data_IF_547197808409
#
_entry.id   IF_547197808409
#
_cell.length_a   1.000
_cell.length_b   1.000
_cell.length_c   1.000
_cell.angle_alpha   90.00
_cell.angle_beta   90.00
_cell.angle_gamma   90.00
#
_symmetry.space_group_name_H-M   'P 1'
#
loop_
_entity.id
_entity.type
_entity.pdbx_description
1 polymer ?
#
# COMPACT_ATOMS: atom_id res chain seq x y z
N UNK A 1 -39.30 19.14 21.01
CA UNK A 1 -38.20 20.00 21.58
C UNK A 1 -37.66 19.88 20.52
N UNK A 2 -37.08 19.07 19.43
CA UNK A 2 -36.47 19.46 18.22
C UNK A 2 -37.13 19.87 17.24
N UNK A 3 -38.29 19.78 17.20
CA UNK A 3 -39.48 19.91 16.10
C UNK A 3 -39.44 21.35 16.14
N UNK A 4 -39.97 21.67 17.41
CA UNK A 4 -39.92 23.38 17.49
C UNK A 4 -38.89 23.94 17.39
N UNK A 5 -37.35 23.86 17.92
CA UNK A 5 -36.44 24.48 17.34
C UNK A 5 -35.92 24.59 15.98
N UNK A 6 -36.35 23.54 15.03
CA UNK A 6 -36.19 23.60 13.71
C UNK A 6 -37.10 24.59 13.02
N UNK A 7 -38.15 24.57 13.63
CA UNK A 7 -39.76 25.31 12.76
C UNK A 7 -39.71 26.36 13.09
N UNK A 8 -39.49 26.68 14.45
CA UNK A 8 -39.77 27.67 14.92
C UNK A 8 -38.81 28.78 15.40
N UNK A 9 -37.65 28.19 15.46
CA UNK A 9 -36.45 28.91 15.88
C UNK A 9 -36.52 29.30 17.66
N UNK A 10 -36.87 28.65 17.95
CA UNK A 10 -37.39 28.87 19.16
C UNK A 10 -37.26 27.66 20.56
N UNK A 11 -36.51 27.50 21.53
CA UNK A 11 -36.36 26.47 22.24
C UNK A 11 -36.99 26.86 23.70
N UNK A 12 -37.70 26.44 24.36
CA UNK A 12 -38.37 26.45 25.71
C UNK A 12 -37.89 25.30 26.54
N UNK A 13 -37.03 26.23 27.59
CA UNK A 13 -36.15 25.28 28.44
C UNK A 13 -37.30 24.82 29.35
N UNK A 14 -36.97 23.62 30.17
CA UNK A 14 -37.66 23.26 31.34
C UNK A 14 -37.89 24.73 32.65
N UNK A 15 -39.24 25.07 32.71
CA UNK A 15 -39.07 26.41 33.37
C UNK A 15 -38.61 27.55 33.38
N UNK A 16 -38.47 27.88 31.86
CA UNK A 16 -37.93 28.89 32.07
C UNK A 16 -38.99 29.83 30.47
N UNK A 17 -38.83 30.94 29.94
CA UNK A 17 -39.69 31.62 29.21
C UNK A 17 -38.92 31.11 27.45
N UNK A 18 -39.86 31.28 26.56
CA UNK A 18 -39.57 30.72 25.09
C UNK A 18 -37.97 31.76 24.88
N UNK A 19 -37.45 31.26 24.00
CA UNK A 19 -35.77 31.62 24.06
C UNK A 19 -35.79 31.58 22.34
N UNK A 20 -35.31 33.00 21.75
CA UNK A 20 -35.35 33.04 20.18
C UNK A 20 -33.99 32.20 19.68
N UNK A 21 -33.62 31.37 18.82
CA UNK A 21 -32.32 30.43 18.54
C UNK A 21 -32.29 30.95 16.96
N UNK A 22 -31.00 31.18 16.29
CA UNK A 22 -30.35 31.27 15.02
C UNK A 22 -29.89 30.10 15.06
N UNK A 23 -29.84 29.09 14.45
CA UNK A 23 -28.86 28.08 14.17
C UNK A 23 -29.17 27.18 12.91
N UNK A 24 -27.90 26.51 13.05
CA UNK A 24 -27.96 25.41 11.79
C UNK A 24 -27.91 24.11 12.90
N UNK A 25 -28.67 23.56 12.61
CA UNK A 25 -28.33 21.74 13.59
C UNK A 25 -28.04 20.74 12.52
N UNK A 26 -26.81 20.47 12.85
CA UNK A 26 -26.37 19.45 12.10
C UNK A 26 -26.45 17.64 13.35
N UNK A 27 -26.72 16.97 12.73
CA UNK A 27 -27.20 15.77 13.81
C UNK A 27 -25.97 14.73 12.79
N UNK A 28 -26.12 13.47 13.51
CA UNK A 28 -25.05 12.52 12.97
C UNK A 28 -25.98 11.41 13.54
N UNK A 29 -26.09 10.03 13.04
CA UNK A 29 -26.56 8.60 13.06
C UNK A 29 -25.54 7.45 12.53
N UNK A 30 -26.16 6.64 13.20
CA UNK A 30 -25.59 5.29 11.93
C UNK A 30 -26.82 4.60 11.64
N UNK A 31 -26.94 3.98 10.26
CA UNK A 31 -27.94 3.76 9.28
C UNK A 31 -29.13 3.06 9.99
N UNK A 32 -28.77 1.79 10.86
CA UNK A 32 -29.77 1.18 11.63
C UNK A 32 -30.81 2.11 12.59
N UNK A 33 -30.28 2.73 13.30
CA UNK A 33 -30.91 4.13 13.88
C UNK A 33 -31.63 5.38 13.17
N UNK A 34 -30.88 5.18 12.01
CA UNK A 34 -32.11 6.01 11.25
C UNK A 34 -32.77 5.49 10.65
N UNK A 35 -33.16 4.01 10.21
CA UNK A 35 -33.95 3.35 9.60
C UNK A 35 -34.45 2.83 10.77
N UNK A 36 -34.72 2.58 11.78
CA UNK A 36 -35.61 2.55 13.17
C UNK A 36 -36.53 4.05 13.34
N UNK A 37 -35.91 5.49 13.20
CA UNK A 37 -36.47 6.50 13.64
C UNK A 37 -37.28 7.08 12.37
N UNK A 38 -37.00 6.84 10.54
CA UNK A 38 -37.53 7.03 9.86
C UNK A 38 -38.68 6.08 9.30
N UNK A 39 -38.79 4.78 9.89
CA UNK A 39 -39.37 4.54 9.91
C UNK A 39 -41.09 4.87 10.89
N UNK A 40 -40.42 5.65 11.64
CA UNK A 40 -42.28 5.88 12.60
C UNK A 40 -43.35 6.78 12.01
N UNK A 41 -44.25 7.08 11.27
CA UNK A 41 -45.02 7.91 10.83
C UNK A 41 -45.27 9.21 11.47
N UNK A 42 -44.70 9.43 12.48
CA UNK A 42 -44.64 10.67 13.21
C UNK A 42 -43.23 11.22 12.64
N UNK A 43 -42.40 10.69 12.39
CA UNK A 43 -41.23 11.27 12.09
C UNK A 43 -41.28 11.71 10.58
N UNK A 44 -42.34 11.45 10.05
CA UNK A 44 -42.92 12.08 8.41
C UNK A 44 -42.04 13.90 8.71
N UNK A 45 -42.81 14.70 9.23
CA UNK A 45 -42.69 15.88 9.47
C UNK A 45 -41.06 16.29 9.31
N UNK A 46 -40.22 15.32 10.45
CA UNK A 46 -39.24 15.60 10.32
C UNK A 46 -37.93 15.00 8.95
N UNK A 47 -38.37 13.97 8.87
CA UNK A 47 -37.68 13.57 7.13
C UNK A 47 -38.11 14.85 5.97
N UNK A 48 -39.14 15.35 6.22
CA UNK A 48 -39.38 16.61 5.09
C UNK A 48 -37.98 17.75 5.36
N UNK A 49 -37.72 17.82 6.46
CA UNK A 49 -37.01 18.94 7.20
C UNK A 49 -35.28 18.80 7.36
N UNK A 50 -35.43 17.70 7.25
CA UNK A 50 -33.57 16.87 7.43
C UNK A 50 -32.98 16.61 5.90
N UNK A 51 -32.33 17.07 5.96
CA UNK A 51 -31.39 17.06 4.21
C UNK A 51 -30.44 15.75 4.95
N UNK A 52 -30.90 14.19 4.20
CA UNK A 52 -29.69 13.78 4.73
C UNK A 52 -28.24 13.80 4.00
N UNK A 53 -27.47 13.28 4.58
CA UNK A 53 -25.86 13.44 3.63
C UNK A 53 -25.41 11.87 4.40
N UNK A 54 -25.48 11.16 3.22
CA UNK A 54 -24.68 10.06 3.50
C UNK A 54 -23.09 10.21 3.82
N UNK A 55 -22.90 10.07 4.04
CA UNK A 55 -21.19 9.82 4.56
C UNK A 55 -19.95 8.67 4.99
N UNK A 56 -19.61 8.01 3.85
CA UNK A 56 -18.98 6.82 3.44
C UNK A 56 -17.72 6.59 4.17
N UNK A 57 -17.17 5.45 4.48
CA UNK A 57 -16.06 5.29 4.87
C UNK A 57 -14.79 5.25 3.88
N UNK A 58 -13.94 5.66 4.27
CA UNK A 58 -12.67 6.05 3.80
C UNK A 58 -12.33 4.92 2.54
N UNK A 59 -12.51 5.04 1.24
CA UNK A 59 -11.93 3.89 0.33
C UNK A 59 -10.66 3.63 0.00
N UNK A 60 -9.59 5.10 0.35
CA UNK A 60 -7.87 4.52 0.29
C UNK A 60 -7.33 4.16 1.34
N UNK A 61 -6.74 3.14 1.17
CA UNK A 61 -6.21 2.53 2.01
C UNK A 61 -4.87 3.26 2.81
N UNK A 62 -4.17 3.87 2.09
CA UNK A 62 -2.92 5.07 2.77
C UNK A 62 -4.26 5.63 3.72
N UNK A 63 -5.16 6.39 3.18
CA UNK A 63 -5.63 7.49 3.95
C UNK A 63 -6.28 6.68 5.63
N UNK A 64 -6.65 5.22 5.41
CA UNK A 64 -7.06 4.40 6.31
C UNK A 64 -5.97 4.58 6.98
N UNK A 65 -4.84 3.85 6.49
CA UNK A 65 -3.46 3.40 7.44
C UNK A 65 -3.31 4.54 8.38
N UNK A 66 -3.50 6.16 7.54
CA UNK A 66 -3.00 7.47 8.55
C UNK A 66 -4.28 6.95 9.47
N UNK A 67 -5.51 6.78 9.59
CA UNK A 67 -5.90 6.83 10.66
C UNK A 67 -5.92 5.84 11.94
N UNK A 68 -5.42 4.61 11.50
CA UNK A 68 -4.71 3.49 12.80
C UNK A 68 -3.48 4.52 13.25
N UNK A 69 -2.47 4.83 12.64
CA UNK A 69 -1.26 6.01 13.09
C UNK A 69 -1.84 6.64 13.96
N UNK A 70 -3.15 7.66 14.00
CA UNK A 70 -3.22 8.70 14.52
C UNK A 70 -4.01 7.89 15.78
N UNK A 71 -4.82 6.48 15.58
CA UNK A 71 -5.30 5.89 16.77
C UNK A 71 -4.07 5.23 17.30
N UNK A 72 -3.06 4.35 17.08
CA UNK A 72 -2.01 4.29 18.18
C UNK A 72 -0.99 5.56 19.03
N UNK A 73 -1.10 6.59 18.08
CA UNK A 73 -0.50 7.96 18.74
C UNK A 73 -1.74 8.21 19.92
N UNK A 74 -2.68 8.01 20.10
CA UNK A 74 -3.61 8.46 21.01
C UNK A 74 -3.65 7.70 22.31
N UNK A 75 -3.50 6.19 21.65
CA UNK A 75 -4.16 4.57 22.08
C UNK A 75 -2.86 4.39 23.36
N UNK A 76 -3.55 4.18 24.44
CA UNK A 76 -2.27 3.50 25.84
C UNK A 76 -1.97 2.62 25.67
N UNK A 77 -0.89 2.09 24.60
CA UNK A 77 -0.67 0.52 23.98
C UNK A 77 1.32 0.60 24.76
N UNK A 78 1.93 0.08 24.32
CA UNK A 78 3.24 -0.39 24.53
C UNK A 78 4.00 -0.01 22.81
N UNK A 79 5.09 1.24 23.03
CA UNK A 79 5.35 1.73 22.30
C UNK A 79 6.21 0.26 21.32
N UNK A 80 5.56 0.28 20.64
CA UNK A 80 6.20 -0.98 19.52
C UNK A 80 6.90 -0.46 17.80
N UNK A 81 8.00 -0.80 17.57
CA UNK A 81 8.20 -0.26 15.69
C UNK A 81 7.17 -1.35 14.81
N UNK A 82 6.58 -0.35 14.75
CA UNK A 82 5.63 -0.74 13.46
C UNK A 82 6.35 -1.25 11.92
N UNK A 83 6.35 -2.40 11.68
CA UNK A 83 6.56 -2.57 10.57
C UNK A 83 6.64 -2.07 9.33
N UNK A 84 6.95 -2.16 7.91
CA UNK A 84 6.58 -1.69 6.83
C UNK A 84 5.25 -2.42 6.60
N UNK A 85 4.15 -1.69 6.36
CA UNK A 85 3.27 -2.65 4.86
C UNK A 85 1.97 -2.77 6.40
N UNK A 86 2.33 -2.89 7.79
CA UNK A 86 1.32 -3.29 8.54
C UNK A 86 0.53 -2.45 8.66
N UNK A 87 0.46 -1.04 8.93
CA UNK A 87 -0.49 -0.23 8.79
C UNK A 87 -1.23 -0.45 7.30
N UNK A 88 -0.66 -0.12 6.60
CA UNK A 88 -1.21 -0.71 4.83
C UNK A 88 -1.96 -1.60 4.97
N UNK A 89 -1.50 -2.59 5.33
CA UNK A 89 -2.23 -3.80 4.81
C UNK A 89 -3.36 -4.56 5.59
N UNK A 90 -3.61 -3.71 6.69
CA UNK A 90 -4.18 -3.59 7.41
C UNK A 90 -5.68 -2.45 7.00
N UNK A 91 -5.30 -1.38 6.37
CA UNK A 91 -6.03 -0.57 5.72
C UNK A 91 -6.48 -1.18 4.40
N UNK A 92 -6.08 -1.82 3.72
CA UNK A 92 -6.34 -2.58 2.67
C UNK A 92 -7.76 -3.46 2.65
N UNK A 93 -6.91 -4.30 3.61
CA UNK A 93 -8.47 -4.87 4.21
C UNK A 93 -9.45 -4.58 4.48
N UNK A 94 -9.58 -3.52 5.49
CA UNK A 94 -10.73 -2.80 6.03
C UNK A 94 -11.33 -1.93 4.27
N UNK A 95 -10.17 -1.37 3.82
CA UNK A 95 -11.31 -1.16 2.36
C UNK A 95 -12.17 -1.77 1.52
N UNK A 96 -11.09 -2.96 1.18
CA UNK A 96 -11.79 -4.23 0.58
C UNK A 96 -13.26 -5.02 0.69
N UNK A 97 -13.33 -4.98 2.40
CA UNK A 97 -14.56 -5.22 2.76
C UNK A 97 -15.93 -4.07 2.59
N UNK A 98 -15.48 -2.82 2.03
CA UNK A 98 -16.29 -1.53 2.16
C UNK A 98 -16.53 -1.49 0.34
N UNK A 99 -15.92 -2.12 -0.56
CA UNK A 99 -15.76 -1.93 -1.84
C UNK A 99 -16.65 -3.21 -2.49
N UNK A 100 -17.72 -2.67 -3.41
CA UNK A 100 -18.40 -3.30 -4.43
C UNK A 100 -17.51 -4.07 -5.72
N UNK A 101 -18.03 -5.22 -5.93
CA UNK A 101 -17.50 -5.56 -6.86
C UNK A 101 -17.54 -5.09 -8.14
N UNK A 102 -16.44 -4.82 -8.96
CA UNK A 102 -16.94 -4.83 -10.04
C UNK A 102 -17.82 -5.24 -11.49
N UNK A 103 -18.35 -4.49 -12.16
CA UNK A 103 -19.40 -5.23 -12.40
C UNK A 103 -19.18 -5.74 -13.73
N UNK A 104 -17.97 -5.37 -14.67
CA UNK A 104 -17.48 -5.88 -15.97
C UNK A 104 -16.61 -7.12 -16.06
N UNK A 105 -15.97 -7.05 -14.59
CA UNK A 105 -14.96 -8.50 -14.32
C UNK A 105 -13.76 -8.19 -15.19
N UNK A 106 -13.72 -7.48 -15.51
CA UNK A 106 -11.84 -6.96 -16.38
C UNK A 106 -11.33 -6.79 -15.06
N UNK A 107 -11.45 -6.10 -14.11
CA UNK A 107 -11.04 -5.21 -13.22
C UNK A 107 -11.38 -6.42 -12.02
N UNK A 108 -10.30 -6.63 -11.23
CA UNK A 108 -10.25 -7.52 -9.34
C UNK A 108 -10.50 -6.26 -8.44
N UNK A 109 -11.36 -6.77 -7.12
CA UNK A 109 -11.66 -5.77 -6.16
C UNK A 109 -10.16 -5.29 -5.76
N UNK A 110 -9.24 -6.36 -5.85
CA UNK A 110 -7.92 -5.47 -5.25
C UNK A 110 -7.45 -4.45 -6.63
N UNK A 111 -7.61 -4.47 -7.54
CA UNK A 111 -7.19 -3.14 -8.62
C UNK A 111 -7.82 -2.15 -8.34
N UNK A 112 -9.06 -2.57 -8.15
CA UNK A 112 -10.25 -1.11 -7.92
C UNK A 112 -9.65 -0.82 -6.06
N UNK A 113 -9.12 -1.39 -5.53
CA UNK A 113 -9.16 -0.57 -4.63
C UNK A 113 -7.04 0.58 -4.45
N UNK A 114 -6.80 0.09 -5.38
CA UNK A 114 -5.04 0.17 -6.06
C UNK A 114 -5.51 1.28 -6.53
N UNK A 115 -6.42 1.80 -7.60
CA UNK A 115 -6.77 2.53 -8.55
C UNK A 115 -7.67 3.70 -7.84
N UNK A 116 -8.33 3.79 -6.49
CA UNK A 116 -8.76 4.14 -5.64
C UNK A 116 -7.54 4.88 -4.53
N UNK A 117 -6.77 4.33 -4.16
CA UNK A 117 -5.11 4.76 -3.56
C UNK A 117 -4.54 5.51 -4.59
N UNK A 118 -4.72 5.56 -5.78
CA UNK A 118 -3.44 6.18 -6.75
C UNK A 118 -2.34 5.27 -6.77
N UNK A 119 -2.15 3.82 -6.73
CA UNK A 119 -1.13 3.48 -6.95
C UNK A 119 -0.96 3.05 -8.26
N UNK A 120 -2.38 2.12 -8.60
CA UNK A 120 -2.63 1.90 -10.31
C UNK A 120 -2.99 3.07 -11.20
N UNK A 121 -1.94 3.69 -12.02
CA UNK A 121 -2.68 4.48 -13.02
C UNK A 121 -2.57 3.87 -14.57
N UNK A 122 -4.00 3.50 -14.68
CA UNK A 122 -4.22 2.51 -16.10
C UNK A 122 -5.19 3.42 -16.82
N UNK A 123 -4.70 3.42 -18.61
CA UNK A 123 -5.50 4.54 -19.04
C UNK A 123 -6.54 3.60 -19.25
N UNK A 124 -6.59 2.56 -19.52
CA UNK A 124 -7.86 1.71 -19.44
C UNK A 124 -8.43 1.57 -18.24
N UNK A 125 -8.40 2.01 -17.02
CA UNK A 125 -8.94 1.92 -15.76
C UNK A 125 -9.19 3.25 -14.94
N UNK A 126 -10.53 3.87 -15.72
CA UNK A 126 -11.51 5.43 -15.06
C UNK A 126 -11.63 5.30 -13.98
N UNK A 127 -11.33 5.39 -12.70
CA UNK A 127 -11.27 5.48 -11.27
C UNK A 127 -13.24 6.36 -11.07
N UNK A 128 -13.26 7.56 -12.18
CA UNK A 128 -14.36 8.30 -12.20
C UNK A 128 -15.67 7.08 -12.62
N UNK A 129 -15.39 6.02 -13.49
CA UNK A 129 -16.27 4.96 -14.26
C UNK A 129 -16.46 4.07 -13.15
N UNK A 130 -14.95 3.80 -12.21
CA UNK A 130 -15.68 3.11 -11.45
C UNK A 130 -16.56 3.33 -10.03
N UNK A 131 -16.74 4.73 -9.54
CA UNK A 131 -17.38 5.32 -9.04
C UNK A 131 -18.61 4.85 -9.32
N UNK A 132 -18.80 5.40 -10.50
CA UNK A 132 -20.14 5.38 -11.21
C UNK A 132 -21.05 3.77 -11.27
N UNK A 133 -20.07 3.31 -11.80
CA UNK A 133 -20.59 1.87 -11.80
C UNK A 133 -21.36 1.03 -10.51
N UNK A 134 -20.23 1.55 -9.57
CA UNK A 134 -20.61 1.10 -7.90
C UNK A 134 -21.35 1.68 -7.31
N UNK A 135 -21.98 3.04 -7.93
CA UNK A 135 -23.43 3.92 -7.32
C UNK A 135 -24.38 3.30 -7.76
N UNK A 136 -24.48 2.72 -8.76
CA UNK A 136 -25.40 1.76 -9.80
C UNK A 136 -25.83 0.73 -9.61
N UNK A 137 -24.97 0.07 -8.69
CA UNK A 137 -25.41 -1.45 -8.15
C UNK A 137 -25.50 -1.42 -6.96
N UNK A 138 -24.76 -0.71 -6.16
CA UNK A 138 -25.05 -0.39 -4.34
C UNK A 138 -26.53 -0.13 -4.63
N UNK A 139 -27.32 -1.20 -2.82
CA UNK A 139 -28.33 -0.38 -2.30
C UNK A 139 -28.42 0.64 -1.53
N UNK A 140 -27.36 0.50 -0.80
CA UNK A 140 -26.70 1.32 0.04
C UNK A 140 -25.89 2.53 -0.33
N UNK A 141 -24.94 2.42 -1.17
CA UNK A 141 -23.90 2.98 -2.20
C UNK A 141 -22.32 2.68 -1.32
N UNK A 142 -21.34 2.71 -2.35
CA UNK A 142 -20.14 1.97 -1.55
C UNK A 142 -19.27 2.54 -0.71
N UNK A 143 -18.67 2.07 0.44
CA UNK A 143 -18.31 2.13 1.93
C UNK A 143 -19.44 2.87 2.46
N UNK A 144 -20.84 2.65 2.64
CA UNK A 144 -21.71 2.23 3.17
C UNK A 144 -21.86 1.23 4.40
N UNK A 145 -21.28 0.25 3.89
CA UNK A 145 -21.34 -0.71 4.54
C UNK A 145 -19.79 -1.60 5.03
N UNK A 146 -19.63 -2.88 5.20
CA UNK A 146 -18.19 -3.58 6.23
C UNK A 146 -17.28 -3.02 6.90
N UNK A 147 -16.33 -3.00 7.19
CA UNK A 147 -15.67 -3.79 8.75
C UNK A 147 -15.10 -2.12 9.24
N UNK A 148 -15.76 -1.56 10.21
CA UNK A 148 -15.41 -0.17 10.63
C UNK A 148 -14.04 -0.07 10.79
N UNK A 149 -13.07 1.39 10.56
CA UNK A 149 -11.97 1.59 11.44
C UNK A 149 -11.60 1.49 12.70
N UNK A 150 -12.47 1.26 13.61
CA UNK A 150 -12.57 0.82 15.01
C UNK A 150 -12.31 -0.68 14.99
N UNK A 151 -12.64 -1.53 14.68
CA UNK A 151 -12.44 -2.86 14.51
C UNK A 151 -10.89 -2.87 14.35
N UNK A 152 -10.58 -2.71 12.94
CA UNK A 152 -9.56 -2.73 12.77
C UNK A 152 -8.33 -2.07 13.57
N UNK A 153 -8.79 -0.80 14.20
CA UNK A 153 -7.62 -0.14 15.47
C UNK A 153 -7.86 -1.15 16.45
N UNK A 154 -8.47 -1.64 16.77
CA UNK A 154 -8.59 -2.69 18.33
C UNK A 154 -8.04 -3.92 17.62
N UNK A 155 -8.06 -4.36 16.65
CA UNK A 155 -7.43 -5.40 16.49
C UNK A 155 -6.09 -5.07 16.24
N UNK A 156 -5.84 -4.44 15.62
CA UNK A 156 -4.16 -3.19 15.81
C UNK A 156 -3.56 -3.21 17.34
N UNK A 157 -4.38 -2.70 18.52
CA UNK A 157 -4.25 -2.63 19.64
C UNK A 157 -3.64 -3.85 20.33
N UNK A 158 -4.55 -5.09 19.90
CA UNK A 158 -4.37 -6.23 20.55
C UNK A 158 -3.40 -7.09 19.89
N UNK A 159 -2.82 -6.96 18.65
CA UNK A 159 -1.96 -7.53 18.11
C UNK A 159 -0.89 -6.90 18.84
N UNK A 160 -0.45 -5.44 19.07
CA UNK A 160 0.50 -4.81 20.10
C UNK A 160 0.50 -5.57 21.23
N UNK A 161 -0.27 -5.61 21.98
CA UNK A 161 -0.32 -6.14 23.18
C UNK A 161 -0.14 -7.70 22.85
N UNK A 162 -0.30 -8.57 22.35
CA UNK A 162 -0.12 -9.99 22.29
C UNK A 162 1.68 -10.01 21.72
N UNK A 163 2.04 -9.20 21.12
CA UNK A 163 3.92 -9.15 20.25
C UNK A 163 4.43 -8.84 21.96
N UNK A 164 3.81 -7.75 22.64
CA UNK A 164 4.86 -7.53 23.99
C UNK A 164 4.48 -8.38 24.88
N UNK A 165 3.40 -9.79 25.24
CA UNK A 165 3.19 -10.10 25.88
C UNK A 165 4.23 -11.45 25.57
N UNK A 166 4.81 -11.42 24.74
CA UNK A 166 5.96 -12.46 23.45
C UNK A 166 7.32 -11.95 23.59
N UNK A 167 7.39 -10.98 24.32
CA UNK A 167 8.57 -10.04 24.33
C UNK A 167 9.47 -9.78 22.97
N UNK A 168 8.49 -9.82 22.00
CA UNK A 168 8.64 -9.00 20.25
C UNK A 168 8.10 -7.69 20.86
N UNK A 169 9.44 -6.48 19.99
CA UNK A 169 9.23 -5.16 20.04
C UNK A 169 8.54 -4.80 19.03
N UNK A 170 8.58 -5.28 18.06
CA UNK A 170 7.69 -5.25 16.82
C UNK A 170 6.25 -5.41 16.68
N UNK A 171 5.87 -4.63 15.67
CA UNK A 171 4.29 -5.27 14.82
C UNK A 171 5.00 -5.48 13.25
N UNK A 172 4.68 -7.34 12.95
CA UNK A 172 4.39 -7.39 11.62
C UNK A 172 2.91 -7.14 10.56
N UNK A 173 3.11 -6.98 9.78
CA UNK A 173 1.79 -7.30 8.69
C UNK A 173 1.09 -8.92 9.46
N UNK A 174 1.93 -9.85 9.41
CA UNK A 174 1.46 -11.34 10.02
C UNK A 174 0.71 -11.17 10.90
N UNK A 175 1.27 -10.85 11.98
CA UNK A 175 0.52 -10.78 12.78
C UNK A 175 -0.38 -9.83 13.30
N UNK A 176 -0.84 -8.89 12.53
CA UNK A 176 -2.26 -8.64 12.59
C UNK A 176 -3.10 -9.51 11.67
N UNK A 177 -2.49 -9.64 10.43
CA UNK A 177 -3.56 -11.25 9.88
C UNK A 177 -3.92 -12.23 10.80
N UNK A 178 -3.13 -12.63 11.83
CA UNK A 178 -3.46 -13.34 12.42
C UNK A 178 -4.87 -13.19 13.57
N UNK A 179 -4.41 -11.83 14.46
CA UNK A 179 -5.74 -11.23 14.63
C UNK A 179 -7.03 -11.39 13.94
N UNK A 180 -6.91 -11.10 13.04
CA UNK A 180 -7.93 -10.79 11.83
C UNK A 180 -8.87 -11.93 12.17
N UNK A 181 -7.75 -13.25 11.66
CA UNK A 181 -8.47 -14.56 11.05
C UNK A 181 -8.94 -15.16 12.61
N UNK A 182 -8.21 -15.02 13.81
CA UNK A 182 -8.95 -15.54 14.99
C UNK A 182 -10.21 -14.78 15.87
N UNK A 183 -10.35 -13.52 15.02
CA UNK A 183 -11.62 -12.80 15.73
C UNK A 183 -12.82 -11.75 14.88
N UNK A 184 -12.72 -12.43 13.22
CA UNK A 184 -13.74 -12.38 12.11
C UNK A 184 -14.93 -12.31 12.86
N UNK A 185 -14.79 -13.64 13.31
CA UNK A 185 -15.86 -15.12 13.28
C UNK A 185 -16.67 -14.90 14.59
N UNK A 186 -15.96 -14.17 15.66
CA UNK A 186 -16.50 -13.52 16.39
C UNK A 186 -17.23 -12.04 17.02
N UNK A 187 -16.88 -10.97 16.08
CA UNK A 187 -17.59 -9.78 16.04
C UNK A 187 -18.76 -9.83 15.71
N UNK A 188 -19.68 -9.53 16.68
CA UNK A 188 -20.95 -8.95 16.64
C UNK A 188 -21.30 -8.62 15.54
N UNK A 189 -20.99 -7.32 15.07
CA UNK A 189 -21.25 -6.54 13.63
C UNK A 189 -21.19 -7.32 12.10
N UNK A 190 -20.27 -8.13 12.55
CA UNK A 190 -19.99 -8.92 11.07
C UNK A 190 -21.34 -10.15 10.68
N UNK A 191 -22.13 -10.41 9.61
CA UNK A 191 -22.90 -10.88 9.21
C UNK A 191 -22.46 -12.36 9.31
N UNK A 192 -23.27 -13.58 9.08
CA UNK A 192 -22.74 -15.10 9.24
C UNK A 192 -22.62 -15.33 7.53
N UNK A 193 -23.54 -14.27 6.71
CA UNK A 193 -23.43 -14.57 5.45
C UNK A 193 -21.96 -13.33 4.87
N UNK A 194 -20.95 -12.84 5.76
CA UNK A 194 -20.06 -11.42 5.00
C UNK A 194 -18.97 -12.24 5.82
N UNK A 195 -18.76 -13.39 7.06
CA UNK A 195 -17.81 -13.88 7.65
C UNK A 195 -16.91 -14.41 6.11
N UNK A 196 -17.52 -15.38 5.22
CA UNK A 196 -17.23 -15.74 4.20
C UNK A 196 -16.19 -15.17 3.09
N UNK A 197 -17.06 -14.23 2.62
CA UNK A 197 -16.23 -13.00 1.80
C UNK A 197 -14.87 -12.67 2.69
N UNK A 198 -15.29 -12.12 4.03
CA UNK A 198 -14.02 -10.77 4.74
C UNK A 198 -12.87 -12.22 4.63
N UNK A 199 -13.00 -13.22 5.08
CA UNK A 199 -12.10 -14.89 5.13
C UNK A 199 -11.19 -14.60 3.57
N UNK A 200 -12.09 -14.57 2.19
CA UNK A 200 -11.13 -14.82 1.27
C UNK A 200 -10.78 -13.29 0.76
N UNK A 201 -11.25 -12.13 1.29
CA UNK A 201 -10.13 -10.86 1.55
C UNK A 201 -9.03 -11.03 2.03
N UNK A 202 -9.34 -11.37 3.17
CA UNK A 202 -7.91 -11.50 4.03
C UNK A 202 -7.17 -12.42 3.33
N UNK A 203 -7.28 -13.57 2.60
CA UNK A 203 -6.40 -14.05 1.78
C UNK A 203 -5.84 -13.16 0.57
N UNK A 204 -6.63 -12.59 0.27
CA UNK A 204 -5.92 -11.71 -0.77
C UNK A 204 -5.10 -10.88 -0.49
N UNK A 205 -5.22 -10.19 0.89
CA UNK A 205 -4.47 -9.04 1.26
C UNK A 205 -3.05 -9.90 1.86
N UNK A 206 -3.03 -11.09 2.60
CA UNK A 206 -1.77 -11.87 2.50
C UNK A 206 -1.16 -12.27 1.37
N UNK A 207 -1.72 -12.58 -0.05
CA UNK A 207 -1.04 -12.13 -1.06
C UNK A 207 -0.60 -10.75 -1.35
N UNK A 208 -0.81 -9.98 -1.67
CA UNK A 208 -0.58 -9.03 -1.83
C UNK A 208 0.68 -8.49 -0.79
N UNK A 209 0.31 -9.12 0.29
CA UNK A 209 1.68 -8.84 1.11
C UNK A 209 2.69 -9.71 0.92
N UNK A 210 2.35 -10.64 0.39
CA UNK A 210 3.61 -11.73 0.26
C UNK A 210 4.32 -11.28 -1.42
N UNK A 211 3.88 -10.36 -2.00
CA UNK A 211 4.38 -10.00 -3.05
C UNK A 211 5.15 -9.04 -2.99
N UNK A 212 4.72 -8.19 -2.04
CA UNK A 212 5.81 -6.74 -1.41
C UNK A 212 6.84 -7.33 -0.62
N UNK A 213 6.50 -7.96 0.32
CA UNK A 213 7.29 -8.47 0.92
C UNK A 213 8.83 -9.45 0.34
N UNK A 214 8.53 -10.16 -1.12
CA UNK A 214 9.21 -10.43 -1.75
C UNK A 214 9.99 -9.54 -2.57
N UNK A 215 9.21 -8.20 -3.00
CA UNK A 215 9.86 -6.86 -3.36
C UNK A 215 10.99 -6.29 -2.83
N UNK A 216 10.38 -6.31 -1.43
CA UNK A 216 11.45 -5.74 -0.26
C UNK A 216 12.53 -6.02 -0.35
N UNK A 217 12.19 -7.76 -0.26
CA UNK A 217 13.85 -8.70 -0.13
C UNK A 217 14.38 -8.89 -1.36
N UNK A 218 14.13 -8.54 -2.64
CA UNK A 218 14.65 -8.75 -3.82
C UNK A 218 15.62 -7.51 -3.59
N UNK A 219 14.57 -6.04 -3.56
CA UNK A 219 15.18 -4.79 -3.46
C UNK A 219 16.75 -4.66 -2.42
N UNK A 220 16.40 -5.30 -1.24
CA UNK A 220 17.59 -5.45 -0.06
C UNK A 220 18.77 -6.52 -0.76
N UNK A 221 18.47 -7.59 -1.52
CA UNK A 221 19.51 -8.86 -2.50
C UNK A 221 19.79 -7.28 -3.14
N UNK A 222 19.26 -6.80 -3.93
CA UNK A 222 20.45 -6.23 -5.29
C UNK A 222 21.09 -4.99 -4.60
N UNK A 223 20.81 -4.29 -3.62
CA UNK A 223 20.93 -3.32 -3.02
C UNK A 223 22.45 -3.40 -2.30
N UNK A 224 23.44 -3.44 -3.49
CA UNK A 224 24.45 -2.95 -3.86
C UNK A 224 25.38 -1.70 -4.15
N UNK A 225 25.20 -0.59 -3.19
CA UNK A 225 25.46 0.68 -3.15
C UNK A 225 26.69 1.01 -4.26
N UNK A 226 27.33 -0.04 -4.27
CA UNK A 226 28.94 0.82 -5.38
C UNK A 226 28.44 0.26 -6.14
N UNK A 227 27.76 -1.06 -6.31
CA UNK A 227 27.30 -2.02 -7.94
C UNK A 227 26.52 -0.83 -8.15
N UNK A 228 25.35 -0.46 -7.97
CA UNK A 228 24.14 0.34 -8.30
C UNK A 228 25.09 1.66 -9.11
N UNK A 229 25.69 2.55 -7.81
CA UNK A 229 26.59 3.28 -8.49
C UNK A 229 27.38 3.02 -9.51
N UNK A 230 28.44 2.23 -9.68
CA UNK A 230 28.88 1.66 -10.72
C UNK A 230 28.01 1.42 -12.22
N UNK A 231 27.37 0.74 -12.30
CA UNK A 231 25.89 0.78 -13.20
C UNK A 231 25.47 1.77 -13.89
N UNK A 232 25.07 2.60 -12.84
CA UNK A 232 24.32 4.38 -12.88
C UNK A 232 25.54 4.87 -13.74
N UNK A 233 26.70 5.34 -13.31
CA UNK A 233 27.87 5.53 -14.38
C UNK A 233 27.79 5.37 -15.79
N UNK A 234 27.80 3.80 -15.60
CA UNK A 234 28.20 2.69 -16.65
C UNK A 234 27.11 3.45 -17.69
N UNK A 235 26.28 3.56 -17.38
CA UNK A 235 24.49 3.55 -17.81
C UNK A 235 24.26 4.99 -18.44
N UNK A 236 25.33 5.87 -17.31
CA UNK A 236 25.06 7.72 -17.95
C UNK A 236 26.05 7.88 -19.19
N UNK A 237 27.07 7.44 -18.85
CA UNK A 237 28.21 7.20 -19.91
C UNK A 237 28.02 6.71 -21.25
N UNK A 238 27.49 5.95 -21.54
CA UNK A 238 26.58 5.45 -22.53
C UNK A 238 25.23 5.65 -22.77
N UNK A 239 24.42 6.69 -22.53
CA UNK A 239 23.79 7.44 -22.39
C UNK A 239 24.21 8.74 -23.44
N UNK A 240 25.45 9.05 -22.66
CA UNK A 240 25.61 10.55 -23.39
C UNK A 240 26.67 10.37 -24.43
N UNK A 241 27.51 9.31 -24.36
CA UNK A 241 27.59 8.87 -26.15
C UNK A 241 26.78 8.62 -26.94
N UNK A 242 25.56 8.14 -26.91
CA UNK A 242 24.49 8.13 -27.71
C UNK A 242 23.75 9.36 -28.37
N UNK A 243 23.66 9.91 -27.16
CA UNK A 243 23.30 11.22 -27.36
C UNK A 243 24.11 12.64 -28.52
N UNK A 244 25.14 11.96 -27.90
CA UNK A 244 26.38 12.83 -28.60
C UNK A 244 26.53 12.63 -29.88
N UNK A 245 26.49 11.57 -30.34
CA UNK A 245 27.06 10.59 -31.24
C UNK A 245 28.92 10.05 -31.32
N UNK A 246 28.74 9.77 -30.24
CA UNK A 246 30.28 9.52 -29.36
C UNK A 246 30.68 8.27 -28.85
N UNK A 247 32.20 7.62 -29.34
CA UNK A 247 32.15 6.72 -28.22
C UNK A 247 32.22 6.45 -26.74
N UNK A 248 32.26 5.35 -26.29
CA UNK A 248 32.99 4.89 -25.02
C UNK A 248 33.76 4.02 -24.31
N UNK A 249 34.91 4.58 -23.66
CA UNK A 249 36.06 3.41 -23.59
C UNK A 249 35.42 2.35 -22.61
N UNK A 250 35.67 1.32 -23.18
CA UNK A 250 35.51 -0.04 -22.54
C UNK A 250 36.06 0.06 -21.34
N UNK A 251 35.45 -0.78 -20.13
CA UNK A 251 35.87 -0.68 -19.00
C UNK A 251 37.46 -2.04 -18.72
N UNK A 252 37.07 -3.02 -19.37
CA UNK A 252 38.16 -4.12 -19.52
C UNK A 252 39.29 -3.84 -20.57
N UNK A 253 39.32 -3.44 -21.79
CA UNK A 253 40.05 -3.23 -22.72
C UNK A 253 40.87 -1.67 -22.95
N UNK A 254 39.69 -0.76 -22.38
CA UNK A 254 40.03 0.64 -22.43
C UNK A 254 40.21 0.81 -24.21
N UNK A 255 39.39 0.19 -24.94
CA UNK A 255 39.01 0.71 -26.26
C UNK A 255 37.95 1.78 -26.23
N UNK A 256 38.25 2.42 -27.16
CA UNK A 256 36.73 3.05 -27.55
C UNK A 256 35.93 2.51 -28.64
N UNK A 257 34.51 2.09 -28.05
CA UNK A 257 33.56 1.18 -28.68
C UNK A 257 32.51 2.20 -28.71
N UNK A 258 31.06 1.86 -29.99
CA UNK A 258 29.85 2.58 -29.81
C UNK A 258 29.37 1.71 -28.64
N UNK A 259 28.04 3.30 -28.51
CA UNK A 259 27.43 3.00 -27.17
C UNK A 259 26.83 1.18 -26.86
N UNK A 260 26.50 0.41 -26.04
CA UNK A 260 25.94 -0.74 -25.89
C UNK A 260 24.51 -0.58 -25.57
N UNK A 261 24.01 -0.33 -26.75
CA UNK A 261 22.73 -0.51 -27.24
C UNK A 261 21.58 -1.27 -26.25
N UNK A 262 22.37 -2.94 -26.24
CA UNK A 262 21.95 -3.88 -25.04
C UNK A 262 21.81 -3.83 -24.18
N UNK A 263 22.86 -2.84 -23.45
CA UNK A 263 22.93 -2.96 -21.67
C UNK A 263 21.93 -1.34 -21.24
N UNK A 264 21.62 -0.66 -22.23
CA UNK A 264 20.98 0.82 -22.65
C UNK A 264 19.55 0.12 -22.44
N UNK A 265 18.93 -0.68 -23.27
CA UNK A 265 17.42 -1.45 -23.21
C UNK A 265 17.04 -2.19 -22.14
N UNK A 266 18.47 -3.00 -21.99
CA UNK A 266 18.31 -3.99 -20.52
C UNK A 266 17.89 -2.89 -19.44
N UNK A 267 18.34 -1.82 -19.40
CA UNK A 267 18.06 -1.22 -18.16
C UNK A 267 16.95 -0.47 -18.40
N UNK A 268 16.38 0.04 -19.46
CA UNK A 268 15.21 0.84 -20.04
C UNK A 268 13.85 0.08 -19.98
N UNK A 269 14.30 -1.53 -20.55
CA UNK A 269 13.11 -2.48 -20.30
C UNK A 269 12.24 -2.84 -18.48
N UNK A 270 13.47 -2.21 -18.05
CA UNK A 270 12.37 -2.28 -16.07
C UNK A 270 11.75 -1.54 -15.82
N UNK A 271 11.55 -0.71 -17.07
CA UNK A 271 10.71 0.58 -16.80
C UNK A 271 9.18 0.52 -17.43
N UNK A 272 9.54 0.03 -18.05
CA UNK A 272 8.43 -0.81 -19.28
C UNK A 272 7.95 0.30 -20.17
N UNK A 273 10.15 0.93 -20.64
CA UNK A 273 9.95 2.13 -21.26
C UNK A 273 9.69 1.56 -23.04
N UNK A 274 9.27 1.96 -23.54
CA UNK A 274 8.55 1.43 -25.39
C UNK A 274 10.26 1.92 -26.17
N UNK A 275 10.33 0.75 -27.11
CA UNK A 275 11.61 0.96 -27.94
C UNK A 275 11.54 2.45 -28.31
N UNK A 276 10.35 2.73 -28.73
CA UNK A 276 9.93 4.36 -29.37
C UNK A 276 9.88 5.38 -28.64
N UNK A 277 9.98 5.05 -27.26
CA UNK A 277 10.09 5.92 -26.46
C UNK A 277 11.38 6.55 -25.88
N UNK A 278 12.12 5.39 -26.27
CA UNK A 278 13.41 5.23 -25.42
C UNK A 278 14.61 6.18 -25.74
N UNK A 279 14.70 7.23 -26.93
CA UNK A 279 15.31 8.42 -26.77
C UNK A 279 14.79 9.56 -25.88
N UNK A 280 13.33 10.07 -25.83
CA UNK A 280 13.03 10.65 -24.48
C UNK A 280 13.15 10.62 -23.39
N UNK A 281 13.56 9.09 -22.82
CA UNK A 281 13.49 9.01 -21.43
C UNK A 281 15.10 8.89 -21.64
N UNK A 282 15.99 8.53 -22.36
CA UNK A 282 17.49 8.77 -22.48
C UNK A 282 17.91 10.35 -22.60
N UNK A 283 16.95 11.15 -23.21
CA UNK A 283 16.87 12.86 -22.63
C UNK A 283 16.38 13.34 -22.19
N UNK A 284 15.55 12.76 -20.62
CA UNK A 284 15.17 13.24 -19.87
C UNK A 284 16.28 12.95 -18.77
N UNK A 285 16.94 11.60 -18.78
CA UNK A 285 17.95 11.32 -17.95
C UNK A 285 18.89 12.42 -17.86
N UNK A 286 19.65 12.07 -19.28
CA UNK A 286 20.23 13.02 -19.06
C UNK A 286 20.26 14.72 -19.13
N UNK A 287 19.42 15.37 -18.98
CA UNK A 287 18.88 16.77 -18.82
C UNK A 287 18.75 16.79 -17.74
N UNK A 288 18.64 15.90 -16.27
CA UNK A 288 18.56 16.01 -14.91
C UNK A 288 19.69 15.34 -14.61
N UNK A 289 20.88 14.83 -15.40
CA UNK A 289 22.02 15.04 -14.72
C UNK A 289 22.62 16.64 -15.20
N UNK A 290 22.73 16.71 -16.35
CA UNK A 290 22.88 18.51 -16.46
C UNK A 290 22.88 19.29 -16.04
N UNK A 291 21.80 19.00 -15.53
CA UNK A 291 21.26 20.44 -14.49
C UNK A 291 21.66 20.14 -12.95
N UNK A 292 21.93 18.82 -12.43
CA UNK A 292 22.60 19.00 -10.86
C UNK A 292 24.38 18.74 -10.98
N UNK A 293 24.35 18.74 -12.42
CA UNK A 293 26.09 19.30 -12.44
C UNK A 293 26.23 20.84 -12.45
N UNK A 294 24.96 21.72 -13.24
CA UNK A 294 24.84 23.31 -12.84
C UNK A 294 24.88 23.53 -11.75
N UNK A 295 24.32 22.76 -10.52
CA UNK A 295 24.14 23.31 -9.67
C UNK A 295 25.26 22.72 -8.59
N UNK A 296 26.34 22.18 -9.00
CA UNK A 296 27.68 21.88 -8.24
C UNK A 296 27.74 20.21 -7.37
N UNK A 297 26.84 19.47 -8.22
CA UNK A 297 25.96 18.41 -7.32
C UNK A 297 26.71 17.28 -8.53
N UNK A 298 27.18 16.20 -7.56
CA UNK A 298 27.82 14.76 -8.36
C UNK A 298 26.78 14.38 -8.98
N UNK A 299 26.65 13.39 -10.05
CA UNK A 299 25.81 12.01 -10.58
C UNK A 299 25.60 11.27 -9.08
N UNK A 300 24.68 11.05 -8.40
CA UNK A 300 24.33 9.88 -7.91
C UNK A 300 22.58 9.21 -8.45
N UNK A 301 22.79 7.82 -8.92
CA UNK A 301 21.46 7.36 -9.82
C UNK A 301 20.67 6.90 -8.77
N UNK A 302 20.80 6.85 -7.33
CA UNK A 302 20.07 6.83 -5.95
C UNK A 302 19.37 8.55 -5.77
N UNK A 303 19.28 9.42 -6.36
CA UNK A 303 18.78 10.52 -6.43
C UNK A 303 17.68 10.66 -7.64
N UNK A 304 17.71 9.87 -8.17
CA UNK A 304 16.72 9.36 -9.49
C UNK A 304 15.76 8.08 -9.43
N UNK A 305 14.87 8.58 -8.66
CA UNK A 305 13.65 7.30 -8.44
C UNK A 305 13.69 6.04 -9.22
N UNK A 306 13.44 6.92 -10.91
CA UNK A 306 13.22 6.17 -11.89
C UNK A 306 14.04 4.94 -12.32
N UNK A 307 15.67 6.09 -12.44
CA UNK A 307 16.69 5.04 -12.86
C UNK A 307 17.27 4.10 -11.55
N UNK A 308 16.95 4.79 -10.49
CA UNK A 308 16.99 3.80 -9.43
C UNK A 308 16.20 2.56 -9.38
N UNK A 309 15.26 2.64 -9.73
CA UNK A 309 14.04 1.34 -9.69
C UNK A 309 14.55 0.08 -10.95
N UNK A 310 15.19 1.18 -12.04
CA UNK A 310 15.69 0.29 -13.38
C UNK A 310 17.02 -0.34 -12.90
N UNK A 311 18.00 0.46 -12.67
CA UNK A 311 19.07 -0.28 -12.23
C UNK A 311 19.33 -1.31 -11.05
N UNK A 312 18.18 -1.45 -9.92
CA UNK A 312 17.52 -1.94 -8.99
C UNK A 312 17.52 -3.55 -9.45
N UNK A 313 15.99 -3.47 -10.65
CA UNK A 313 15.58 -4.58 -11.34
C UNK A 313 16.60 -5.29 -12.11
N UNK A 314 17.34 -4.30 -12.50
CA UNK A 314 18.66 -4.99 -13.32
C UNK A 314 19.23 -6.00 -12.77
N UNK A 315 19.99 -5.24 -11.55
CA UNK A 315 20.68 -5.73 -10.63
C UNK A 315 20.38 -7.49 -10.27
N UNK A 316 18.94 -6.95 -9.99
CA UNK A 316 18.34 -8.01 -9.44
C UNK A 316 18.06 -9.78 -10.55
N UNK A 317 17.60 -9.04 -12.19
CA UNK A 317 17.20 -9.86 -12.76
C UNK A 317 19.25 -10.35 -13.31
N UNK A 318 20.61 -9.23 -13.01
CA UNK A 318 21.38 -10.42 -13.23
C UNK A 318 22.11 -10.89 -12.09
N UNK A 319 21.74 -11.12 -11.07
CA UNK A 319 21.93 -11.90 -9.62
C UNK A 319 20.83 -13.23 -9.22
N UNK A 320 19.50 -13.18 -9.49
CA UNK A 320 18.78 -14.15 -9.27
C UNK A 320 19.07 -15.38 -9.54
N UNK A 321 19.77 -15.74 -10.75
CA UNK A 321 20.31 -17.17 -10.59
C UNK A 321 21.04 -17.73 -10.07
N UNK A 322 21.83 -16.53 -9.40
CA UNK A 322 22.77 -16.81 -8.59
C UNK A 322 22.88 -16.98 -7.00
N UNK A 323 21.30 -16.48 -6.90
CA UNK A 323 20.80 -16.23 -5.31
C UNK A 323 20.14 -17.83 -5.27
N UNK A 324 20.61 -18.22 -4.48
CA UNK A 324 20.16 -19.30 -4.19
C UNK A 324 18.76 -19.37 -3.08
N UNK A 325 17.40 -19.57 -3.23
CA UNK A 325 16.31 -18.63 -2.37
C UNK A 325 16.38 -19.95 -1.70
N UNK A 326 16.40 -21.01 -1.89
CA UNK A 326 16.14 -22.50 -0.95
C UNK A 326 17.03 -22.30 0.50
N UNK A 327 18.42 -21.74 -0.25
CA UNK A 327 19.37 -20.95 1.07
C UNK A 327 18.99 -20.12 2.24
N UNK A 328 17.98 -19.30 1.42
CA UNK A 328 17.29 -18.83 2.55
C UNK A 328 15.86 -19.13 3.52
N UNK A 329 15.42 -20.07 2.93
CA UNK A 329 14.69 -20.85 4.11
C UNK A 329 15.48 -21.93 4.72
N UNK A 330 16.07 -22.58 4.54
CA UNK A 330 17.26 -23.02 5.18
C UNK A 330 18.10 -22.16 5.27
N UNK A 331 17.95 -21.25 6.43
CA UNK A 331 18.67 -20.62 7.65
C UNK A 331 20.10 -21.08 8.02
N UNK A 332 20.65 -22.26 7.78
CA UNK A 332 21.22 -22.94 8.10
C UNK A 332 22.61 -22.89 6.87
N UNK A 333 22.22 -22.39 5.90
CA UNK A 333 23.30 -22.68 4.76
C UNK A 333 23.84 -21.18 4.20
N UNK A 334 23.54 -20.21 4.91
CA UNK A 334 23.65 -18.48 4.67
C UNK A 334 25.00 -18.29 5.43
N UNK A 335 26.34 -17.81 4.57
CA UNK A 335 27.11 -17.04 5.58
C UNK A 335 26.43 -15.96 6.25
N UNK A 336 26.78 -15.84 7.90
CA UNK A 336 26.32 -15.07 8.66
C UNK A 336 26.93 -13.51 8.18
N UNK A 337 27.79 -13.00 7.74
CA UNK A 337 28.40 -11.98 6.52
C UNK A 337 27.14 -11.44 5.97
N UNK A 338 26.72 -12.65 5.00
CA UNK A 338 25.65 -12.09 3.95
C UNK A 338 24.24 -11.96 4.51
N UNK A 339 24.20 -13.05 5.34
CA UNK A 339 22.36 -12.48 6.00
C UNK A 339 22.57 -11.11 7.26
N UNK A 340 23.86 -10.81 7.67
CA UNK A 340 23.44 -9.61 8.08
C UNK A 340 23.84 -8.39 7.07
N UNK A 341 24.09 -8.86 6.12
CA UNK A 341 24.29 -7.64 5.09
C UNK A 341 23.02 -7.28 4.63
N UNK A 342 21.88 -8.38 4.68
CA UNK A 342 21.00 -7.91 4.28
C UNK A 342 19.52 -7.44 5.36
N UNK A 343 19.95 -8.22 6.25
CA UNK A 343 19.07 -7.15 7.64
C UNK A 343 19.78 -6.30 7.57
N UNK A 344 20.74 -5.52 7.21
CA UNK A 344 21.14 -4.25 7.18
C UNK A 344 20.19 -3.23 6.21
N UNK A 345 20.31 -3.88 5.36
CA UNK A 345 19.68 -3.19 3.89
C UNK A 345 18.28 -3.35 4.11
N UNK A 346 17.43 -4.31 4.58
CA UNK A 346 15.92 -3.73 5.38
C UNK A 346 15.66 -2.94 6.68
N UNK A 347 17.04 -2.74 7.17
CA UNK A 347 16.75 -1.84 8.49
C UNK A 347 16.60 -0.25 7.38
N UNK A 348 17.58 -0.71 7.14
CA UNK A 348 17.40 0.54 5.89
C UNK A 348 15.95 1.33 5.19
N UNK A 349 15.46 0.09 5.17
CA UNK A 349 14.08 0.10 4.75
C UNK A 349 12.87 0.93 5.26
N UNK A 350 13.40 0.55 6.62
CA UNK A 350 12.42 0.86 8.38
C UNK A 350 11.88 -0.15 8.91
N UNK A 351 12.48 -1.63 8.65
CA UNK A 351 12.46 -2.25 8.94
C UNK A 351 13.02 -2.66 10.40
N UNK A 352 12.49 -3.39 11.37
CA UNK A 352 13.67 -3.76 12.96
C UNK A 352 14.38 -4.53 12.48
N UNK A 353 15.23 -5.31 13.03
CA UNK A 353 16.41 -6.39 12.90
C UNK A 353 15.69 -7.31 13.33
N UNK A 354 14.55 -7.35 14.03
CA UNK A 354 13.82 -8.84 14.48
C UNK A 354 12.79 -9.29 12.94
N UNK A 355 12.11 -7.54 12.74
CA UNK A 355 11.56 -7.89 11.47
C UNK A 355 11.86 -7.84 10.32
N UNK A 356 12.87 -7.48 10.28
CA UNK A 356 14.16 -7.51 8.78
C UNK A 356 14.18 -9.28 8.60
N UNK A 357 14.33 -9.66 9.50
CA UNK A 357 15.00 -11.29 10.01
C UNK A 357 13.38 -12.17 9.43
N UNK A 358 11.82 -11.62 10.32
CA UNK A 358 10.87 -12.28 9.53
C UNK A 358 10.52 -12.02 8.10
N UNK A 359 10.55 -10.66 7.76
CA UNK A 359 10.38 -10.56 6.35
C UNK A 359 11.40 -11.71 5.40
N UNK A 360 12.34 -11.73 6.04
CA UNK A 360 13.49 -12.63 5.02
C UNK A 360 12.91 -14.11 4.96
N UNK A 361 12.68 -14.99 5.82
CA UNK A 361 12.21 -16.40 6.02
C UNK A 361 11.15 -16.16 5.37
N UNK A 362 9.52 -15.28 5.56
CA UNK A 362 8.43 -14.86 5.05
C UNK A 362 8.31 -15.22 3.74
N UNK A 363 9.03 -14.22 2.60
CA UNK A 363 9.44 -13.92 1.42
C UNK A 363 10.12 -15.50 0.86
N UNK A 364 11.35 -15.90 1.73
CA UNK A 364 12.08 -17.06 1.13
C UNK A 364 11.02 -18.33 1.22
N UNK A 365 10.23 -18.88 2.16
CA UNK A 365 9.13 -19.92 2.02
C UNK A 365 8.66 -19.28 1.08
N UNK A 366 8.14 -18.54 0.69
CA UNK A 366 7.14 -17.89 -0.44
C UNK A 366 7.56 -17.96 -1.82
N UNK A 367 8.91 -17.95 -2.23
CA UNK A 367 9.70 -18.15 -3.22
C UNK A 367 10.26 -19.76 -3.48
N UNK A 368 9.99 -20.16 -2.57
CA UNK A 368 10.21 -21.64 -2.77
C UNK A 368 8.72 -22.78 -2.51
N UNK A 369 8.23 -22.67 -2.49
CA UNK A 369 6.31 -22.65 -2.78
C UNK A 369 6.42 -22.62 -4.39
N UNK A 370 6.70 -20.95 -5.07
CA UNK A 370 5.93 -21.08 -6.27
C UNK A 370 7.02 -21.85 -7.10
N UNK A 371 8.56 -22.41 -6.66
CA UNK A 371 9.46 -22.95 -7.57
C UNK A 371 9.00 -24.26 -7.37
N UNK A 372 8.33 -24.70 -6.27
CA UNK A 372 7.76 -26.32 -6.56
C UNK A 372 6.08 -26.37 -7.45
N UNK A 373 5.39 -25.51 -7.44
CA UNK A 373 4.23 -25.50 -7.98
C UNK A 373 4.58 -25.64 -9.78
N UNK A 374 5.27 -24.25 -9.75
CA UNK A 374 5.88 -24.44 -11.36
C UNK A 374 6.69 -25.91 -11.39
N UNK A 375 7.35 -26.08 -11.06
CA UNK A 375 8.29 -27.51 -11.41
C UNK A 375 7.39 -29.09 -11.63
N UNK A 376 5.82 -28.93 -10.91
CA UNK A 376 5.21 -30.14 -10.78
C UNK A 376 4.43 -29.41 -12.34
N UNK A 377 4.16 -28.88 -13.00
CA UNK A 377 3.38 -28.56 -14.15
C UNK A 377 4.24 -28.51 -15.34
#
# INVERSE_FOLDING_TARGET
>A
DFLHASQESTIKPKNNPRIDIDQVIVGRTNMPEYREKTGDEKMEAFNDRTKRIDYPYVLEYESEANIYEKMLANADVPNVHVEPHALEMAGLFGVLTRLEEPTDGTVSLLDKAKVYNGELEDEEIDRRKLREDAAESADIGEGMDGISARFVGDEIAEAIMDATHRDRSYLSPLSVFDHFEANLGGHGSIAEDDLARYERLLETVREEYRERAIEDVRHALAYDVDELRRQGEKYMDHVMAYIDDDTVADELTGRETEPDETFLRAVEEQLDVPSDRKDDFRQEVSNWVSRRAREGRGFDPRENDRLRRALERKLWEDKKHNINFSALVSATDLDDEERSAWVDALVERGYSEDGAAEVLEYAGAAVARSEIEDGER
#
